data_IF_034996399847
#
_entry.id   IF_034996399847
#
_cell.length_a   1.000
_cell.length_b   1.000
_cell.length_c   1.000
_cell.angle_alpha   90.00
_cell.angle_beta   90.00
_cell.angle_gamma   90.00
#
_symmetry.space_group_name_H-M   'P 1'
#
loop_
_entity.id
_entity.type
_entity.pdbx_description
1 polymer ?
#
# COMPACT_ATOMS: atom_id res chain seq x y z
N UNK A 1 14.91 -17.59 -26.20
CA UNK A 1 14.60 -16.53 -25.37
C UNK A 1 14.49 -16.88 -23.93
N UNK A 2 15.32 -16.10 -22.93
CA UNK A 2 15.76 -16.49 -21.56
C UNK A 2 14.27 -15.50 -20.88
N UNK A 3 13.35 -16.18 -20.63
CA UNK A 3 12.06 -15.24 -19.87
C UNK A 3 12.45 -14.86 -18.55
N UNK A 4 12.75 -13.71 -18.33
CA UNK A 4 12.94 -12.60 -16.96
C UNK A 4 11.48 -12.28 -16.19
N UNK A 5 11.07 -13.57 -15.25
CA UNK A 5 10.11 -13.05 -15.34
C UNK A 5 9.52 -11.65 -14.02
N UNK A 6 10.38 -11.12 -13.77
CA UNK A 6 10.42 -9.97 -13.05
C UNK A 6 10.17 -8.12 -13.81
N UNK A 7 11.16 -8.58 -15.00
CA UNK A 7 10.95 -7.77 -16.04
C UNK A 7 9.83 -7.89 -17.11
N UNK A 8 9.43 -9.11 -17.37
CA UNK A 8 8.66 -9.21 -18.29
C UNK A 8 6.87 -8.50 -17.23
N UNK A 9 6.97 -8.74 -15.81
CA UNK A 9 5.63 -8.04 -15.80
C UNK A 9 5.56 -7.07 -15.30
N UNK A 10 6.92 -6.13 -15.61
CA UNK A 10 6.87 -4.63 -15.45
C UNK A 10 5.83 -4.24 -15.98
N UNK A 11 5.07 -3.52 -15.64
CA UNK A 11 4.09 -2.54 -16.46
C UNK A 11 4.46 -1.16 -17.18
N UNK A 12 5.75 -0.70 -16.59
CA UNK A 12 6.13 0.38 -16.98
C UNK A 12 7.94 0.51 -17.20
N UNK A 13 7.78 -0.75 -17.82
CA UNK A 13 9.59 -0.87 -18.23
C UNK A 13 10.87 -0.78 -16.86
N UNK A 14 10.78 -0.77 -15.92
CA UNK A 14 11.32 -0.39 -14.72
C UNK A 14 12.61 -0.88 -14.69
N UNK A 15 12.37 -1.88 -15.40
CA UNK A 15 13.85 -2.97 -14.59
C UNK A 15 14.75 -3.41 -16.46
N UNK A 16 15.87 -3.20 -15.68
CA UNK A 16 17.05 -3.86 -16.78
C UNK A 16 18.18 -4.63 -16.23
N UNK A 17 18.57 -5.17 -16.83
CA UNK A 17 19.61 -6.49 -16.42
C UNK A 17 21.81 -5.67 -17.06
N UNK A 18 22.47 -5.70 -15.80
CA UNK A 18 23.43 -5.20 -16.04
C UNK A 18 24.28 -6.55 -16.89
N UNK A 19 25.38 -6.61 -17.27
CA UNK A 19 26.18 -7.11 -17.65
C UNK A 19 26.51 -8.56 -17.04
N UNK A 20 26.14 -8.63 -15.55
CA UNK A 20 26.41 -9.95 -15.06
C UNK A 20 25.14 -10.48 -14.53
N UNK A 21 24.01 -10.19 -15.55
CA UNK A 21 22.77 -10.41 -15.09
C UNK A 21 21.78 -9.94 -14.04
N UNK A 22 22.71 -9.28 -12.94
CA UNK A 22 21.75 -8.57 -11.93
C UNK A 22 20.31 -7.49 -12.46
N UNK A 23 19.31 -7.60 -11.76
CA UNK A 23 18.00 -6.89 -12.16
C UNK A 23 18.74 -5.67 -11.13
N UNK A 24 18.34 -4.24 -12.36
CA UNK A 24 18.52 -3.13 -11.64
C UNK A 24 17.06 -2.29 -12.22
N UNK A 25 16.63 -1.99 -10.99
CA UNK A 25 15.29 -1.27 -11.12
C UNK A 25 15.43 0.35 -10.89
N UNK A 26 14.77 0.86 -12.09
CA UNK A 26 15.14 2.38 -12.05
C UNK A 26 13.32 3.16 -11.72
N UNK A 27 14.26 3.61 -10.16
CA UNK A 27 13.43 4.60 -9.16
C UNK A 27 12.86 5.40 -9.85
N UNK A 28 12.97 6.15 -10.83
CA UNK A 28 12.51 7.39 -11.76
C UNK A 28 11.18 6.82 -12.42
N UNK A 29 11.18 5.63 -13.17
CA UNK A 29 10.13 4.82 -13.70
C UNK A 29 9.60 4.19 -12.94
N UNK A 30 9.81 3.37 -11.75
CA UNK A 30 9.15 2.17 -11.10
C UNK A 30 7.96 2.99 -10.43
N UNK A 31 7.33 2.42 -10.32
CA UNK A 31 5.54 2.79 -9.66
C UNK A 31 5.77 2.48 -8.23
N UNK A 32 6.52 1.64 -8.01
CA UNK A 32 6.37 0.73 -6.78
C UNK A 32 5.07 -0.16 -6.76
N UNK A 33 4.71 -1.28 -7.96
CA UNK A 33 3.36 -1.74 -7.66
C UNK A 33 4.03 -3.32 -7.37
N UNK A 34 5.13 -3.99 -7.23
CA UNK A 34 5.21 -5.03 -6.08
C UNK A 34 5.38 -6.22 -7.42
N UNK A 35 5.16 -6.38 -8.45
CA UNK A 35 4.53 -6.96 -9.22
C UNK A 35 6.02 -8.23 -9.53
N UNK A 36 6.98 -7.12 -9.87
CA UNK A 36 8.28 -7.81 -9.80
C UNK A 36 8.63 -8.56 -8.67
N UNK A 37 8.70 -8.14 -7.74
CA UNK A 37 8.74 -9.01 -6.23
C UNK A 37 7.24 -10.45 -6.25
N UNK A 38 6.44 -10.46 -6.95
CA UNK A 38 5.42 -11.03 -6.51
C UNK A 38 5.11 -13.00 -7.84
N UNK A 39 6.27 -11.74 -8.86
CA UNK A 39 6.57 -12.68 -9.61
C UNK A 39 7.95 -13.41 -10.07
N UNK A 40 8.83 -13.23 -9.25
CA UNK A 40 10.08 -13.57 -8.92
C UNK A 40 9.93 -14.84 -8.24
N UNK A 41 10.27 -15.97 -8.82
CA UNK A 41 10.39 -17.25 -8.15
C UNK A 41 11.61 -17.39 -7.34
N UNK A 42 12.44 -16.69 -7.35
CA UNK A 42 13.71 -16.85 -6.42
C UNK A 42 13.57 -15.84 -4.71
N UNK A 43 12.56 -15.12 -4.97
CA UNK A 43 12.31 -13.96 -3.94
C UNK A 43 13.98 -13.18 -3.61
N UNK A 44 14.32 -12.50 -4.86
CA UNK A 44 15.29 -12.25 -5.17
C UNK A 44 15.02 -10.66 -5.05
N UNK A 45 13.91 -10.00 -5.26
CA UNK A 45 13.32 -8.53 -5.44
C UNK A 45 12.20 -9.10 -3.88
N UNK A 46 12.99 -7.99 -3.23
CA UNK A 46 12.00 -7.30 -1.54
C UNK A 46 11.59 -6.56 -2.07
N UNK A 47 10.96 -6.13 -0.71
CA UNK A 47 10.17 -4.74 0.16
C UNK A 47 10.70 -4.80 1.03
N UNK A 48 11.42 -3.41 0.91
CA UNK A 48 12.06 -2.66 2.40
C UNK A 48 10.66 -3.14 3.26
N UNK A 49 11.63 -3.44 4.29
CA UNK A 49 10.32 -3.54 5.31
C UNK A 49 10.99 -3.18 6.70
N UNK A 50 10.08 -2.34 7.52
CA UNK A 50 10.29 -2.35 9.28
C UNK A 50 10.23 -2.79 10.26
N UNK A 51 10.02 -4.09 9.75
CA UNK A 51 10.05 -5.40 11.08
C UNK A 51 10.68 -5.39 12.09
N UNK A 52 11.98 -4.72 12.16
CA UNK A 52 12.99 -4.56 13.01
C UNK A 52 12.82 -3.47 13.58
N UNK A 53 12.40 -2.66 13.50
CA UNK A 53 11.71 -1.18 14.58
C UNK A 53 10.12 -1.95 15.30
N UNK A 54 9.63 -2.94 14.36
CA UNK A 54 8.26 -3.47 14.81
C UNK A 54 8.62 -4.09 16.04
N UNK A 55 9.63 -4.81 15.89
CA UNK A 55 10.30 -5.27 17.11
C UNK A 55 10.69 -4.46 18.38
N UNK A 56 11.37 -4.00 18.00
CA UNK A 56 12.09 -2.91 18.34
C UNK A 56 11.24 -2.10 19.64
N UNK A 57 10.18 -1.64 19.15
CA UNK A 57 9.08 -0.67 19.35
C UNK A 57 8.34 -1.52 20.41
N UNK A 58 7.54 -2.99 20.13
CA UNK A 58 7.33 -3.95 20.72
C UNK A 58 7.80 -4.34 22.07
N UNK A 59 9.21 -4.53 22.63
CA UNK A 59 10.18 -4.66 23.11
C UNK A 59 10.34 -3.41 24.22
N UNK A 60 10.13 -2.00 23.80
CA UNK A 60 10.21 -1.25 24.17
C UNK A 60 8.59 -0.72 24.90
N UNK A 61 7.53 -1.83 24.95
CA UNK A 61 6.65 -1.64 25.52
C UNK A 61 5.48 -0.65 25.24
N UNK A 62 6.12 -0.26 23.92
CA UNK A 62 5.13 0.95 22.81
C UNK A 62 3.52 0.65 22.82
N UNK A 63 2.56 1.21 22.89
CA UNK A 63 1.71 1.21 22.37
C UNK A 63 1.68 0.75 20.41
N UNK A 64 1.78 -0.11 19.93
CA UNK A 64 2.02 -0.71 18.33
C UNK A 64 1.17 -1.40 18.12
N UNK A 65 0.00 -0.70 17.27
CA UNK A 65 -1.46 -0.92 16.30
C UNK A 65 -1.29 -1.50 15.25
N UNK A 66 -2.08 -3.11 14.63
CA UNK A 66 -2.04 -3.57 13.56
C UNK A 66 -2.91 -2.94 12.71
N UNK A 67 -2.80 -2.26 11.47
CA UNK A 67 -3.88 -2.06 10.03
C UNK A 67 -3.98 -3.17 9.53
N UNK A 68 -4.75 -3.88 9.03
CA UNK A 68 -4.71 -4.98 8.49
C UNK A 68 -5.91 -4.38 7.27
N UNK A 69 -5.26 -4.78 5.93
CA UNK A 69 -5.70 -4.81 4.84
C UNK A 69 -7.18 -5.83 4.67
N UNK A 70 -8.36 -5.84 4.02
CA UNK A 70 -9.49 -6.09 3.17
C UNK A 70 -8.88 -7.57 2.76
N UNK A 71 -7.43 -7.19 1.48
CA UNK A 71 -6.78 -8.27 0.92
C UNK A 71 -6.57 -9.65 1.94
N UNK A 72 -6.69 -9.48 3.36
CA UNK A 72 -6.19 -10.78 3.88
C UNK A 72 -7.26 -11.25 4.62
N UNK A 73 -8.33 -11.09 4.18
CA UNK A 73 -9.63 -11.76 4.20
C UNK A 73 -9.71 -12.94 3.22
N UNK A 74 -9.45 -14.56 3.72
CA UNK A 74 -9.67 -15.49 3.32
C UNK A 74 -8.45 -16.25 2.70
N UNK A 75 -7.16 -15.52 2.85
CA UNK A 75 -5.51 -15.90 2.87
C UNK A 75 -5.23 -16.97 3.53
N UNK A 76 -5.92 -17.21 4.53
CA UNK A 76 -5.50 -17.93 5.53
C UNK A 76 -6.78 -18.98 6.34
N UNK A 77 -7.20 -19.48 5.05
CA UNK A 77 -8.50 -20.31 5.43
C UNK A 77 -10.04 -19.80 5.51
N UNK A 78 -11.24 -20.37 5.67
CA UNK A 78 -12.14 -19.71 6.31
C UNK A 78 -12.85 -19.59 7.07
N UNK A 79 -12.05 -20.57 8.11
CA UNK A 79 -12.27 -20.14 9.17
C UNK A 79 -11.64 -19.07 10.16
N UNK A 80 -10.58 -18.61 9.50
CA UNK A 80 -10.02 -17.18 9.90
C UNK A 80 -10.97 -16.24 10.34
N UNK A 81 -11.32 -15.52 10.96
CA UNK A 81 -11.99 -14.36 11.49
C UNK A 81 -11.46 -13.39 12.15
N UNK A 82 -11.97 -12.24 11.59
CA UNK A 82 -10.93 -10.94 12.10
C UNK A 82 -10.83 -10.78 13.81
N UNK A 83 -12.28 -11.72 14.59
CA UNK A 83 -11.44 -12.12 16.00
C UNK A 83 -10.52 -12.61 16.10
N UNK A 84 -10.04 -13.79 15.48
CA UNK A 84 -9.16 -14.69 15.57
C UNK A 84 -7.68 -13.55 15.30
N UNK A 85 -8.14 -13.22 13.92
CA UNK A 85 -6.57 -12.51 14.23
C UNK A 85 -6.35 -10.63 15.28
N UNK A 86 -7.57 -10.73 15.77
CA UNK A 86 -7.45 -9.59 17.15
C UNK A 86 -6.74 -10.42 17.80
N UNK A 87 -6.87 -11.43 18.50
CA UNK A 87 -6.54 -12.31 19.77
C UNK A 87 -5.08 -12.79 18.56
N UNK A 88 -4.94 -13.07 18.17
CA UNK A 88 -3.63 -13.01 17.64
C UNK A 88 -2.43 -12.21 17.38
N UNK A 89 -2.57 -11.14 17.13
CA UNK A 89 -2.24 -9.82 17.33
C UNK A 89 -1.87 -9.07 18.94
N UNK A 90 -2.70 -9.29 19.52
CA UNK A 90 -3.01 -9.07 21.01
C UNK A 90 -1.80 -10.08 21.52
N UNK A 91 -1.63 -11.35 21.53
CA UNK A 91 -0.75 -12.37 21.63
C UNK A 91 0.59 -11.86 21.12
N UNK A 92 0.81 -11.72 19.89
CA UNK A 92 2.17 -10.96 19.48
C UNK A 92 2.89 -9.97 20.23
N UNK A 93 1.60 -9.04 21.18
CA UNK A 93 2.36 -8.48 21.84
C UNK A 93 1.82 -7.03 21.32
N UNK A 94 0.79 -6.71 20.38
CA UNK A 94 0.43 -5.63 19.79
C UNK A 94 -0.96 -5.10 20.62
N UNK A 95 -0.94 -3.60 21.05
CA UNK A 95 -2.00 -2.83 21.52
C UNK A 95 -3.24 -3.41 20.80
N UNK A 96 -3.71 -3.54 19.85
CA UNK A 96 -4.96 -3.72 19.18
C UNK A 96 -4.26 -3.82 17.36
N UNK A 97 -5.50 -3.92 17.14
CA UNK A 97 -5.89 -4.15 15.45
C UNK A 97 -7.23 -3.55 14.93
N UNK A 98 -6.32 -2.93 13.60
CA UNK A 98 -8.06 -2.02 13.52
C UNK A 98 -7.98 -2.77 11.91
N UNK A 99 -9.61 -2.35 11.24
CA UNK A 99 -9.04 -2.90 9.71
C UNK A 99 -9.04 -1.40 8.92
N UNK A 100 -8.59 -1.40 8.05
CA UNK A 100 -8.21 -0.27 6.88
C UNK A 100 -9.40 -0.31 6.07
N UNK A 101 -10.25 -1.43 6.03
CA UNK A 101 -11.49 -0.86 5.18
C UNK A 101 -12.22 0.35 6.23
N UNK A 102 -12.39 0.48 7.78
CA UNK A 102 -12.72 1.51 8.18
C UNK A 102 -12.35 2.61 7.51
N UNK A 103 -10.78 3.07 7.08
CA UNK A 103 -10.34 4.44 6.46
C UNK A 103 -10.80 4.31 5.46
N UNK A 104 -11.00 2.98 4.55
CA UNK A 104 -11.64 3.54 2.91
C UNK A 104 -12.98 3.98 3.33
N UNK A 105 -13.82 3.48 4.21
CA UNK A 105 -15.30 4.25 4.62
C UNK A 105 -14.83 6.05 4.62
N UNK A 106 -13.80 6.14 5.27
CA UNK A 106 -13.70 8.17 5.55
C UNK A 106 -12.92 8.58 4.69
N UNK A 107 -11.63 7.85 3.74
CA UNK A 107 -11.67 8.24 2.31
C UNK A 107 -12.42 7.85 1.47
N UNK A 108 -13.44 7.17 1.33
CA UNK A 108 -14.64 7.32 0.53
C UNK A 108 -15.51 8.70 0.60
N UNK A 109 -15.72 9.25 2.49
CA UNK A 109 -16.59 9.85 2.06
C UNK A 109 -16.16 11.80 1.55
N UNK A 110 -14.46 11.79 1.95
CA UNK A 110 -14.14 12.93 1.38
C UNK A 110 -13.68 13.04 0.10
N UNK A 111 -13.54 11.81 -0.52
CA UNK A 111 -13.25 11.54 -1.78
C UNK A 111 -14.74 11.74 -2.60
N UNK A 112 -15.87 11.50 -2.37
CA UNK A 112 -16.80 11.56 -3.01
C UNK A 112 -17.10 13.23 -3.23
N UNK A 113 -16.93 13.79 -1.80
CA UNK A 113 -17.23 15.58 -1.99
C UNK A 113 -16.07 16.03 -3.03
N UNK A 114 -15.35 15.34 -3.05
CA UNK A 114 -14.10 16.31 -4.53
C UNK A 114 -14.69 16.13 -5.31
N UNK A 115 -15.28 14.94 -5.77
CA UNK A 115 -15.77 14.46 -7.05
C UNK A 115 -16.72 14.85 -7.39
N UNK A 116 -17.70 15.48 -6.68
CA UNK A 116 -19.08 16.20 -6.59
C UNK A 116 -18.72 17.75 -7.00
N UNK A 117 -18.06 17.89 -6.29
CA UNK A 117 -17.43 19.90 -6.69
C UNK A 117 -16.88 19.82 -8.01
N UNK A 118 -16.34 18.87 -8.59
CA UNK A 118 -15.42 18.82 -9.92
C UNK A 118 -16.17 18.19 -10.71
N UNK A 119 -17.35 17.66 -10.23
CA UNK A 119 -18.46 17.62 -11.34
C UNK A 119 -19.11 18.60 -11.33
N UNK A 120 -19.75 19.27 -10.43
CA UNK A 120 -20.40 20.75 -10.83
C UNK A 120 -19.79 21.89 -11.32
N UNK A 121 -18.32 21.71 -11.35
CA UNK A 121 -17.18 22.39 -12.09
C UNK A 121 -16.98 22.10 -13.30
N UNK A 122 -17.92 21.17 -14.10
CA UNK A 122 -17.18 20.37 -15.10
C UNK A 122 -16.00 20.03 -15.22
N UNK A 123 -15.28 19.50 -14.50
CA UNK A 123 -13.79 18.77 -13.97
C UNK A 123 -13.78 17.70 -13.72
N UNK A 124 -12.32 16.97 -14.23
CA UNK A 124 -12.43 15.20 -13.48
C UNK A 124 -11.83 15.20 -12.81
N UNK A 125 -12.00 14.47 -11.87
CA UNK A 125 -11.17 14.01 -10.63
C UNK A 125 -10.95 12.30 -10.36
N UNK A 126 -9.87 11.74 -9.91
CA UNK A 126 -9.37 10.37 -9.79
C UNK A 126 -8.95 10.10 -8.34
N UNK A 127 -9.18 9.20 -8.52
CA UNK A 127 -8.32 8.17 -6.62
C UNK A 127 -7.57 8.76 -6.53
N UNK A 128 -7.42 8.46 -5.17
CA UNK A 128 -5.61 8.74 -4.48
C UNK A 128 -5.22 7.40 -3.69
N UNK A 129 -6.34 6.65 -3.52
CA UNK A 129 -5.85 5.76 -2.56
C UNK A 129 -4.92 4.26 -3.13
N UNK A 130 -4.56 4.46 -4.08
CA UNK A 130 -3.31 3.18 -3.96
C UNK A 130 -2.11 3.96 -4.99
N UNK A 131 -0.75 4.43 -4.11
CA UNK A 131 0.57 4.34 -4.18
C UNK A 131 0.48 4.35 -5.88
N UNK A 132 0.57 3.04 -6.11
CA UNK A 132 1.11 2.83 -7.50
C UNK A 132 0.31 3.10 -9.29
N UNK A 133 -1.18 3.47 -8.76
CA UNK A 133 -1.39 4.59 -9.53
C UNK A 133 -1.05 5.98 -9.57
N UNK A 134 -0.62 6.27 -8.52
CA UNK A 134 -0.52 7.72 -7.85
C UNK A 134 0.57 8.12 -8.79
N UNK A 135 1.91 7.03 -8.25
CA UNK A 135 3.21 7.25 -9.10
C UNK A 135 3.34 6.89 -10.69
N UNK A 136 2.40 6.14 -11.10
CA UNK A 136 2.24 6.07 -12.47
C UNK A 136 1.44 7.15 -13.14
N UNK A 137 0.63 7.91 -12.77
CA UNK A 137 0.34 9.61 -12.98
C UNK A 137 1.14 10.47 -12.97
N UNK A 138 2.25 10.66 -11.60
CA UNK A 138 3.04 11.71 -11.43
C UNK A 138 4.22 10.83 -12.30
N UNK A 139 4.81 9.84 -12.86
CA UNK A 139 5.69 10.03 -13.53
C UNK A 139 5.57 10.05 -14.74
N UNK A 140 4.62 8.89 -15.38
CA UNK A 140 4.64 8.81 -16.79
C UNK A 140 3.11 9.47 -17.27
N UNK A 141 2.08 10.04 -16.75
CA UNK A 141 1.28 11.22 -17.07
C UNK A 141 1.37 12.44 -16.24
N UNK A 142 2.39 13.35 -16.24
CA UNK A 142 2.33 14.30 -15.21
C UNK A 142 1.20 15.46 -15.44
N UNK A 143 1.05 15.71 -17.06
CA UNK A 143 -0.27 16.72 -17.27
C UNK A 143 -1.43 16.28 -16.48
N UNK A 144 -1.50 14.88 -15.97
CA UNK A 144 -2.89 14.17 -15.51
C UNK A 144 -2.91 14.74 -13.79
N UNK A 145 -1.92 14.93 -13.33
CA UNK A 145 -1.49 15.13 -11.36
C UNK A 145 -2.38 16.06 -10.93
N UNK A 146 -2.73 17.09 -11.22
CA UNK A 146 -3.74 17.97 -11.42
C UNK A 146 -5.57 17.08 -11.14
N UNK A 147 -5.40 16.24 -11.81
CA UNK A 147 -6.91 15.31 -11.57
C UNK A 147 -6.61 14.35 -10.19
N UNK A 148 -5.48 13.69 -9.59
CA UNK A 148 -5.42 13.05 -8.20
C UNK A 148 -6.07 13.74 -7.52
N UNK A 149 -7.03 13.21 -6.94
CA UNK A 149 -7.74 13.81 -5.48
C UNK A 149 -6.73 13.59 -4.26
N UNK A 150 -6.84 14.81 -3.56
CA UNK A 150 -5.97 15.14 -2.47
C UNK A 150 -6.19 14.29 -1.32
N UNK A 151 -7.15 13.68 -1.25
CA UNK A 151 -7.46 13.00 0.05
C UNK A 151 -6.27 11.67 0.18
N UNK A 152 -6.29 11.49 1.90
CA UNK A 152 -5.24 10.67 2.33
C UNK A 152 -5.92 8.70 1.86
N UNK A 153 -4.29 8.34 1.50
CA UNK A 153 -4.72 6.64 1.40
C UNK A 153 -5.84 5.97 3.34
N UNK A 154 -6.54 5.44 2.63
CA UNK A 154 -7.37 4.45 3.92
C UNK A 154 -6.69 4.05 5.12
N UNK A 155 -5.43 3.78 5.04
CA UNK A 155 -4.55 3.50 5.96
C UNK A 155 -3.54 4.94 6.71
N UNK A 156 -3.58 5.65 6.10
CA UNK A 156 -3.27 7.22 6.63
C UNK A 156 -4.02 7.62 7.71
N UNK A 157 -5.85 7.62 6.93
CA UNK A 157 -6.61 8.12 7.80
C UNK A 157 -6.82 7.35 9.14
N UNK A 158 -6.85 5.74 9.21
CA UNK A 158 -6.59 4.69 10.17
C UNK A 158 -5.73 5.63 11.25
N UNK A 159 -4.54 5.28 10.34
CA UNK A 159 -2.99 6.34 11.55
C UNK A 159 -3.38 7.28 11.93
N UNK A 160 -4.00 8.34 11.62
CA UNK A 160 -4.34 9.91 12.35
C UNK A 160 -5.27 9.71 13.38
N UNK A 161 -6.20 8.87 12.86
CA UNK A 161 -7.12 8.49 13.72
C UNK A 161 -6.66 8.34 15.31
N UNK A 162 -6.10 6.77 15.45
CA UNK A 162 -5.61 6.43 16.57
C UNK A 162 -4.31 7.04 17.11
N UNK A 163 -3.69 8.20 16.35
CA UNK A 163 -2.61 8.82 17.21
C UNK A 163 -3.42 10.07 17.68
N UNK A 164 -5.08 10.40 17.24
CA UNK A 164 -5.45 11.37 17.65
C UNK A 164 -6.50 10.67 19.26
N UNK A 165 -6.42 9.64 18.82
CA UNK A 165 -6.66 8.98 20.57
C UNK A 165 -6.26 8.29 21.59
N UNK A 166 -4.93 7.81 20.85
CA UNK A 166 -3.92 7.66 21.74
C UNK A 166 -2.48 7.93 21.34
N UNK A 167 -2.13 9.41 21.62
CA UNK A 167 -0.86 10.14 20.93
C UNK A 167 0.71 9.66 21.43
#
# INVERSE_FOLDING_TARGET
HVSIPCKDSCPVDAISYEEYGVSVIDEEKCIRCGQCAAKCPFGAIGTKTWITNVIADLKADKNVYVILAPATEGQFGKDITMESWRQAVKKAGFADLIEAGLGGDMTTCSEAEEWLEAYRNGEKRTTSCCPGFVNMIRKHYPDLADLISTTVSPMCAVSRMIKAKDP
#
